data_IF_829723050832
#
_entry.id   IF_829723050832
#
_cell.length_a   1.000
_cell.length_b   1.000
_cell.length_c   1.000
_cell.angle_alpha   90.00
_cell.angle_beta   90.00
_cell.angle_gamma   90.00
#
_symmetry.space_group_name_H-M   'P 1'
#
loop_
_entity.id
_entity.type
_entity.pdbx_description
1 polymer ?
#
# COMPACT_ATOMS: atom_id res chain seq x y z
N UNK A 1 35.24 10.72 12.50
CA UNK A 1 34.01 10.50 11.84
C UNK A 1 33.32 10.12 12.60
N UNK A 2 32.10 10.75 13.01
CA UNK A 2 30.55 10.73 13.81
C UNK A 2 30.24 9.84 13.20
N UNK A 3 29.63 8.92 13.45
CA UNK A 3 28.36 7.59 13.36
C UNK A 3 27.80 8.23 13.37
N UNK A 4 26.74 8.96 12.19
CA UNK A 4 25.16 9.27 12.84
C UNK A 4 24.00 8.34 12.75
N UNK A 5 23.76 7.64 13.74
CA UNK A 5 23.27 6.15 13.04
C UNK A 5 21.78 6.75 12.83
N UNK A 6 21.27 7.97 13.32
CA UNK A 6 19.66 8.07 12.72
C UNK A 6 20.25 8.26 10.92
N UNK A 7 21.14 9.07 10.74
CA UNK A 7 21.12 9.09 9.42
C UNK A 7 20.84 7.79 8.60
N UNK A 8 21.74 6.82 9.00
CA UNK A 8 21.44 5.19 8.67
C UNK A 8 20.03 5.01 8.59
N UNK A 9 19.56 5.07 9.48
CA UNK A 9 18.25 4.45 9.61
C UNK A 9 17.55 5.39 8.88
N UNK A 10 17.09 6.47 8.85
CA UNK A 10 16.53 7.32 7.71
C UNK A 10 16.82 7.13 6.44
N UNK A 11 18.08 6.63 5.76
CA UNK A 11 17.99 5.67 4.26
C UNK A 11 17.90 4.78 4.80
N UNK A 12 17.79 3.97 5.22
CA UNK A 12 16.96 2.77 5.44
C UNK A 12 15.62 2.26 5.20
N UNK A 13 14.51 3.51 6.05
CA UNK A 13 13.52 3.94 5.95
C UNK A 13 13.35 3.81 4.86
N UNK A 14 13.34 5.36 4.11
CA UNK A 14 13.57 5.68 2.64
C UNK A 14 13.81 4.92 1.69
N UNK A 15 14.85 3.53 1.51
CA UNK A 15 15.17 2.73 0.64
C UNK A 15 14.23 1.34 0.65
N UNK A 16 13.35 1.22 2.15
CA UNK A 16 12.29 0.58 2.31
C UNK A 16 10.78 1.07 1.21
N UNK A 17 10.50 1.67 1.50
CA UNK A 17 9.87 2.85 1.40
C UNK A 17 9.52 2.71 -0.54
N UNK A 18 10.98 2.70 -1.23
CA UNK A 18 11.20 2.85 -2.66
C UNK A 18 10.76 1.35 -3.09
N UNK A 19 11.18 0.49 -2.41
CA UNK A 19 11.24 -1.04 -2.67
C UNK A 19 10.37 -1.25 -2.65
N UNK A 20 8.61 -0.92 -1.92
CA UNK A 20 7.75 -1.34 -1.60
C UNK A 20 7.17 -0.97 -3.11
N UNK A 21 7.31 0.62 -2.84
CA UNK A 21 6.82 1.34 -4.10
C UNK A 21 6.89 0.78 -5.96
N UNK A 22 8.15 0.16 -5.71
CA UNK A 22 8.24 -0.38 -7.33
C UNK A 22 8.14 -1.77 -7.11
N UNK A 23 7.97 -2.41 -5.99
CA UNK A 23 7.53 -3.92 -5.95
C UNK A 23 5.60 -3.87 -6.15
N UNK A 24 4.82 -2.81 -5.88
CA UNK A 24 3.44 -2.22 -5.59
C UNK A 24 2.38 -2.82 -6.70
N UNK A 25 2.77 -3.00 -7.84
CA UNK A 25 2.58 -3.93 -8.92
C UNK A 25 2.21 -5.33 -8.90
N UNK A 26 3.09 -5.82 -7.75
CA UNK A 26 3.00 -7.15 -7.83
C UNK A 26 2.63 -7.75 -6.40
N UNK A 27 2.42 -6.71 -5.54
CA UNK A 27 1.93 -6.85 -4.12
C UNK A 27 0.63 -6.39 -4.21
N UNK A 28 -0.06 -5.53 -5.02
CA UNK A 28 -1.22 -5.06 -5.38
C UNK A 28 -2.35 -6.11 -5.41
N UNK A 29 -3.17 -6.44 -4.48
CA UNK A 29 -4.22 -7.38 -5.10
C UNK A 29 -5.05 -7.11 -6.19
N UNK A 30 -5.70 -6.08 -6.36
CA UNK A 30 -6.33 -5.10 -7.40
C UNK A 30 -5.87 -3.64 -7.92
N UNK A 31 -6.59 -3.68 -9.12
CA UNK A 31 -6.37 -2.11 -9.79
C UNK A 31 -6.42 -0.88 -8.22
N UNK A 32 -5.95 0.34 -8.28
CA UNK A 32 -5.71 0.76 -7.27
C UNK A 32 -6.87 2.12 -7.43
N UNK A 33 -7.34 2.32 -8.83
CA UNK A 33 -8.10 2.99 -9.51
C UNK A 33 -9.48 2.54 -10.07
N UNK A 34 -9.16 1.14 -9.93
CA UNK A 34 -10.85 0.46 -10.33
C UNK A 34 -11.97 1.12 -9.42
N UNK A 35 -13.07 1.39 -9.89
CA UNK A 35 -14.34 1.62 -8.41
C UNK A 35 -15.07 0.09 -9.04
N UNK A 36 -15.83 0.01 -8.00
CA UNK A 36 -17.15 -0.38 -7.83
C UNK A 36 -17.81 -0.18 -7.21
N UNK A 37 -18.97 0.73 -7.29
CA UNK A 37 -20.13 1.10 -6.18
C UNK A 37 -20.46 -0.28 -5.92
N UNK A 38 -20.88 -1.39 -6.00
CA UNK A 38 -20.76 -2.35 -4.81
C UNK A 38 -20.50 -3.25 -3.93
N UNK A 39 -18.94 -2.89 -4.01
CA UNK A 39 -18.29 -3.17 -3.12
C UNK A 39 -18.44 -1.84 -2.01
N UNK A 40 -19.07 -0.65 -2.17
CA UNK A 40 -18.76 0.34 -1.32
C UNK A 40 -19.00 -0.46 0.25
N UNK A 41 -17.96 0.25 0.73
CA UNK A 41 -17.72 0.29 2.15
C UNK A 41 -17.68 -1.66 2.62
N UNK A 42 -17.20 -2.27 1.39
CA UNK A 42 -16.96 -3.70 1.95
C UNK A 42 -16.20 -4.15 3.13
N UNK A 43 -16.04 -4.93 3.77
CA UNK A 43 -15.13 -5.39 5.11
C UNK A 43 -14.14 -6.18 4.39
N UNK A 44 -13.12 -5.87 4.95
CA UNK A 44 -12.02 -7.06 4.80
C UNK A 44 -12.19 -8.37 4.25
N UNK A 45 -11.71 -8.78 3.26
CA UNK A 45 -11.96 -10.54 2.95
C UNK A 45 -10.69 -11.11 2.05
N UNK A 46 -10.92 -11.71 1.55
CA UNK A 46 -9.29 -12.27 0.96
C UNK A 46 -8.52 -11.93 -0.24
N UNK A 47 -10.00 -11.62 -1.34
CA UNK A 47 -10.02 -10.60 -2.11
C UNK A 47 -9.70 -8.88 -1.95
N UNK A 48 -10.02 -8.66 -1.22
CA UNK A 48 -9.93 -7.40 -0.36
C UNK A 48 -9.27 -7.21 0.91
N UNK A 49 -8.17 -7.16 1.04
CA UNK A 49 -7.62 -7.69 2.49
C UNK A 49 -7.92 -6.67 3.11
N UNK A 50 -7.97 -5.18 3.03
CA UNK A 50 -8.24 -4.08 4.29
C UNK A 50 -9.53 -3.51 3.25
N UNK A 51 -10.21 -4.51 3.05
CA UNK A 51 -11.61 -4.02 2.33
C UNK A 51 -11.49 -2.64 1.43
N UNK A 52 -12.75 -2.27 1.08
CA UNK A 52 -12.88 -1.21 0.24
C UNK A 52 -13.58 0.27 0.45
N UNK A 53 -12.84 1.48 -0.33
CA UNK A 53 -13.38 2.46 0.03
C UNK A 53 -14.80 2.93 -0.26
N UNK A 54 -15.41 4.24 -0.13
CA UNK A 54 -17.15 4.71 -0.32
C UNK A 54 -17.16 4.74 -1.77
N UNK A 55 -16.17 4.74 -2.65
CA UNK A 55 -16.28 4.27 -4.19
C UNK A 55 -15.72 2.87 -4.53
N UNK A 56 -15.84 1.19 -3.88
CA UNK A 56 -16.00 0.94 -3.85
C UNK A 56 -14.40 0.13 -4.25
N UNK A 57 -13.45 0.95 -4.01
CA UNK A 57 -11.71 0.76 -4.15
C UNK A 57 -10.51 -0.22 -3.07
N UNK A 58 -9.94 -0.83 -3.19
CA UNK A 58 -9.34 -1.48 -2.73
C UNK A 58 -8.21 -1.12 -1.61
N UNK A 59 -8.73 -0.95 -0.66
CA UNK A 59 -8.12 -0.26 0.27
C UNK A 59 -6.45 -0.45 0.54
N UNK A 60 -6.41 -1.89 0.18
CA UNK A 60 -4.46 -2.14 0.43
C UNK A 60 -3.91 -1.82 -0.86
N UNK A 61 -4.62 -2.02 -1.98
CA UNK A 61 -3.70 -1.46 -3.29
C UNK A 61 -3.92 -0.08 -3.27
N UNK A 62 -4.73 0.90 -2.99
CA UNK A 62 -4.10 2.41 -2.57
C UNK A 62 -3.01 2.42 -1.59
N UNK A 63 -2.70 2.03 -0.92
CA UNK A 63 -1.72 2.10 0.31
C UNK A 63 -0.15 2.21 0.04
N UNK A 64 -0.77 0.29 -0.49
CA UNK A 64 1.23 0.29 -1.70
C UNK A 64 1.26 0.54 -3.10
#
# INVERSE_FOLDING_TARGET
MRKHPQIVIGVLLIALFICIAITAPLLAPNDPNATNLALKNAPPSAEYPLGCDQMGRCELSRLI
#
